data_IF_100386485266
#
_entry.id   IF_100386485266
#
_cell.length_a   1.000
_cell.length_b   1.000
_cell.length_c   1.000
_cell.angle_alpha   90.00
_cell.angle_beta   90.00
_cell.angle_gamma   90.00
#
_symmetry.space_group_name_H-M   'P 1'
#
loop_
_entity.id
_entity.type
_entity.pdbx_description
1 polymer ?
#
# COMPACT_ATOMS: atom_id res chain seq x y z
N UNK A 1 -14.38 1.27 -8.11
CA UNK A 1 -13.56 -0.37 -8.08
C UNK A 1 -13.41 -0.99 -9.08
N UNK A 2 -11.82 -1.34 -8.98
CA UNK A 2 -11.63 -2.39 -9.85
C UNK A 2 -11.21 -3.62 -9.06
N UNK A 3 -11.38 -4.37 -10.10
CA UNK A 3 -11.10 -6.16 -9.81
C UNK A 3 -9.93 -6.58 -10.32
N UNK A 4 -9.29 -7.14 -9.20
CA UNK A 4 -7.77 -6.99 -9.60
C UNK A 4 -7.01 -6.20 -8.81
N UNK A 5 -5.65 -6.63 -9.34
CA UNK A 5 -5.10 -5.48 -8.75
C UNK A 5 -4.80 -3.90 -9.46
N UNK A 6 -4.32 -2.83 -8.82
CA UNK A 6 -4.44 -1.56 -9.49
C UNK A 6 -2.39 -0.95 -9.87
N UNK A 7 -2.74 -0.35 -10.84
CA UNK A 7 -1.79 0.73 -11.14
C UNK A 7 -2.06 1.72 -11.13
N UNK A 8 -1.39 3.06 -10.39
CA UNK A 8 -1.65 4.17 -11.17
C UNK A 8 -0.32 4.83 -11.72
N UNK A 9 -0.36 5.59 -12.67
CA UNK A 9 0.65 6.36 -13.09
C UNK A 9 0.32 7.22 -12.76
N UNK A 10 0.98 8.31 -12.04
CA UNK A 10 1.33 10.11 -11.13
C UNK A 10 0.57 9.31 -9.41
N UNK A 11 0.28 11.12 -9.41
CA UNK A 11 -0.54 11.05 -8.26
C UNK A 11 -1.87 10.76 -7.45
N UNK A 12 -2.22 10.36 -6.35
CA UNK A 12 -3.15 10.73 -6.17
C UNK A 12 -3.29 11.49 -4.87
N UNK A 13 -4.05 13.03 -5.48
CA UNK A 13 -4.03 13.99 -4.34
C UNK A 13 -5.51 13.98 -3.59
N UNK A 14 -5.54 14.72 -2.39
CA UNK A 14 -6.35 15.08 -1.39
C UNK A 14 -7.59 15.13 -2.03
N UNK A 15 -8.72 14.51 -1.36
CA UNK A 15 -9.82 13.75 -1.93
C UNK A 15 -10.36 12.62 -3.30
N UNK A 16 -8.83 12.56 -3.68
CA UNK A 16 -8.64 11.59 -4.51
C UNK A 16 -9.07 9.83 -3.83
N UNK A 17 -9.56 9.51 -5.07
CA UNK A 17 -9.93 8.04 -3.96
C UNK A 17 -9.59 7.20 -4.89
N UNK A 18 -9.31 5.67 -4.74
CA UNK A 18 -9.26 4.64 -5.12
C UNK A 18 -9.76 3.50 -4.51
N UNK A 19 -9.73 2.29 -5.41
CA UNK A 19 -10.35 1.09 -4.53
C UNK A 19 -9.71 0.11 -5.26
N UNK A 20 -9.23 -1.35 -4.79
CA UNK A 20 -9.05 -2.47 -5.82
C UNK A 20 -9.53 -3.41 -5.17
N UNK A 21 -9.17 -4.72 -5.74
CA UNK A 21 -9.90 -5.97 -4.77
C UNK A 21 -8.25 -6.82 -4.40
N UNK A 22 -7.38 -6.35 -5.63
CA UNK A 22 -5.67 -7.08 -5.36
C UNK A 22 -5.25 -5.83 -4.73
N UNK A 23 -3.90 -5.96 -5.28
CA UNK A 23 -2.94 -5.06 -4.42
C UNK A 23 -2.87 -3.17 -5.38
N UNK A 24 -2.46 -2.51 -4.53
CA UNK A 24 -2.76 -0.96 -5.27
C UNK A 24 -1.54 -0.50 -4.64
N UNK A 25 -0.62 0.06 -6.08
CA UNK A 25 0.44 0.50 -6.45
C UNK A 25 0.67 1.99 -7.14
N UNK A 26 0.64 2.78 -6.30
CA UNK A 26 1.39 4.03 -7.06
C UNK A 26 2.06 4.73 -7.46
N UNK A 27 2.28 5.12 -8.74
CA UNK A 27 3.77 5.54 -8.93
C UNK A 27 3.88 6.68 -8.94
N UNK A 28 3.63 7.12 -7.55
CA UNK A 28 3.66 8.71 -7.93
C UNK A 28 3.21 9.10 -5.87
N UNK A 29 2.56 9.86 -6.15
CA UNK A 29 2.53 10.82 -4.16
C UNK A 29 1.03 10.27 -3.89
N UNK A 30 1.17 9.47 -3.04
CA UNK A 30 -0.66 8.87 -2.40
C UNK A 30 -1.16 10.01 -1.29
N UNK A 31 -1.80 11.49 -1.36
CA UNK A 31 -2.28 11.79 -0.81
C UNK A 31 -3.32 11.84 -0.23
N UNK A 32 -4.23 10.77 -0.80
CA UNK A 32 -5.64 10.79 -0.50
C UNK A 32 -5.99 9.54 0.05
N UNK A 33 -6.78 8.93 -0.58
CA UNK A 33 -7.79 7.32 0.06
C UNK A 33 -7.59 6.85 -0.98
N UNK A 34 -6.52 5.22 -0.54
CA UNK A 34 -6.53 4.35 -0.87
C UNK A 34 -7.04 2.56 -0.29
N UNK A 35 -7.67 2.22 -1.39
CA UNK A 35 -8.35 0.72 -0.57
C UNK A 35 -7.85 -0.61 -1.14
N UNK A 36 -6.59 -1.23 -0.88
CA UNK A 36 -6.30 -2.57 -1.33
C UNK A 36 -7.29 -3.79 -0.45
N UNK A 37 -7.20 -5.21 -1.38
CA UNK A 37 -8.15 -6.03 -0.92
C UNK A 37 -9.30 -5.95 -0.81
N UNK A 38 -9.99 -5.30 -1.05
CA UNK A 38 -11.36 -4.67 -1.09
C UNK A 38 -12.48 -5.58 -0.53
N UNK A 39 -12.05 -7.22 -1.25
CA UNK A 39 -13.04 -8.34 -1.33
C UNK A 39 -12.57 -8.78 0.07
N UNK A 40 -11.69 -8.70 0.98
CA UNK A 40 -11.42 -9.03 2.16
C UNK A 40 -9.96 -9.85 2.36
N UNK A 41 -8.84 -9.26 0.68
CA UNK A 41 -7.56 -9.67 1.14
C UNK A 41 -7.02 -8.95 2.01
N UNK A 42 -6.54 -9.91 3.35
CA UNK A 42 -6.07 -8.39 4.65
C UNK A 42 -4.04 -8.90 3.47
N UNK A 43 -3.97 -9.48 2.66
CA UNK A 43 -2.81 -10.19 2.28
C UNK A 43 -2.26 -8.66 1.30
N UNK A 44 -3.11 -7.97 1.12
CA UNK A 44 -2.82 -7.21 -0.39
C UNK A 44 -1.63 -5.90 0.19
N UNK A 45 -1.52 -5.14 -0.11
CA UNK A 45 -0.59 -4.32 -0.18
C UNK A 45 -0.71 -2.65 -1.25
N UNK A 46 -0.55 -1.61 -0.50
CA UNK A 46 -0.84 -0.56 -0.88
C UNK A 46 0.88 0.10 -1.08
N UNK A 47 1.72 0.70 -2.63
CA UNK A 47 2.74 0.92 -2.67
C UNK A 47 2.76 2.33 -3.29
N UNK A 48 3.37 3.02 -2.45
CA UNK A 48 3.40 4.99 -3.34
C UNK A 48 5.00 5.17 -2.77
N UNK A 49 5.26 6.82 -3.42
CA UNK A 49 5.98 7.38 -3.34
C UNK A 49 6.29 8.69 -3.32
N UNK A 50 5.76 9.67 -2.40
CA UNK A 50 5.76 9.18 -1.05
C UNK A 50 4.06 8.93 -0.78
N UNK A 51 4.36 8.07 0.53
CA UNK A 51 3.27 7.21 1.09
C UNK A 51 1.88 8.22 2.14
N UNK A 52 1.77 9.34 2.31
CA UNK A 52 1.31 10.17 2.82
C UNK A 52 -0.18 10.01 2.70
N UNK A 53 -0.93 9.21 2.87
CA UNK A 53 -2.67 9.24 2.35
C UNK A 53 -3.19 10.09 3.59
N UNK A 54 -4.28 10.44 3.27
CA UNK A 54 -5.75 10.73 4.00
C UNK A 54 -6.29 9.84 5.04
N UNK A 55 -5.96 8.66 4.57
CA UNK A 55 -6.51 7.02 4.79
C UNK A 55 -5.88 6.02 3.98
N UNK A 56 -5.74 5.25 4.52
CA UNK A 56 -5.68 3.72 4.00
C UNK A 56 -6.37 2.33 4.25
N UNK A 57 -6.43 1.47 3.39
CA UNK A 57 -7.57 0.30 3.92
C UNK A 57 -6.77 -0.74 3.14
N UNK A 58 -6.84 -2.02 3.84
CA UNK A 58 -6.70 -2.97 3.57
C UNK A 58 -6.58 -4.12 4.08
N UNK A 59 -8.08 -4.99 3.29
CA UNK A 59 -9.29 -5.88 3.97
C UNK A 59 -10.01 -5.22 4.85
N UNK A 60 -10.21 -5.64 5.82
CA UNK A 60 -10.83 -4.65 6.76
C UNK A 60 -10.16 -3.91 7.63
N UNK A 61 -9.03 -3.73 7.53
CA UNK A 61 -8.30 -3.46 7.99
C UNK A 61 -7.71 -1.38 7.83
N UNK A 62 -7.61 -0.84 8.87
CA UNK A 62 -7.91 0.97 8.53
C UNK A 62 -6.78 1.44 9.42
N UNK A 63 -6.23 2.37 8.53
CA UNK A 63 -5.19 3.43 9.17
C UNK A 63 -4.91 4.85 8.46
N UNK A 64 -5.57 6.12 9.24
CA UNK A 64 -5.32 7.47 8.86
C UNK A 64 -3.55 7.15 8.77
N UNK A 65 -3.00 8.59 7.88
CA UNK A 65 -2.01 9.03 7.83
C UNK A 65 -1.22 9.72 8.71
N UNK A 66 0.06 9.09 8.78
CA UNK A 66 0.38 9.61 10.13
C UNK A 66 1.25 11.20 9.65
N UNK A 67 2.04 12.02 10.67
CA UNK A 67 2.65 13.18 10.17
C UNK A 67 4.02 12.85 10.14
N UNK A 68 4.37 11.89 9.91
CA UNK A 68 5.72 11.17 9.33
C UNK A 68 6.33 12.02 8.28
N UNK A 69 7.26 12.68 8.10
CA UNK A 69 8.19 13.25 7.00
C UNK A 69 8.28 12.44 5.89
N UNK A 70 8.23 13.35 4.78
CA UNK A 70 8.50 12.88 3.27
C UNK A 70 9.24 12.45 2.76
N UNK A 71 9.59 10.80 3.25
CA UNK A 71 11.10 10.51 2.43
C UNK A 71 10.80 10.27 1.10
N UNK A 72 12.77 9.84 0.38
CA UNK A 72 12.70 9.70 -1.15
C UNK A 72 12.52 8.47 -1.09
N UNK A 73 12.41 7.06 -0.30
CA UNK A 73 12.16 6.48 -0.66
C UNK A 73 11.05 5.46 -0.92
N UNK A 74 10.35 4.88 -1.90
CA UNK A 74 9.70 4.45 -1.62
C UNK A 74 8.79 3.47 -0.56
N UNK A 75 7.86 3.47 -0.07
CA UNK A 75 7.20 3.07 0.84
C UNK A 75 6.15 1.95 0.83
N UNK A 76 5.90 0.53 1.28
CA UNK A 76 4.63 0.03 1.27
C UNK A 76 3.63 -0.13 2.68
N UNK A 77 2.38 -0.35 2.31
CA UNK A 77 1.98 -0.22 3.75
C UNK A 77 1.08 -1.88 3.22
N UNK A 78 1.31 -2.79 4.21
CA UNK A 78 0.67 -4.23 4.77
C UNK A 78 0.07 -4.45 5.95
N UNK A 79 -0.86 -5.08 5.96
CA UNK A 79 -0.99 -5.71 7.36
C UNK A 79 -0.05 -6.44 7.85
N UNK A 80 -0.34 -6.21 9.61
CA UNK A 80 0.60 -6.76 10.74
C UNK A 80 -0.38 -6.68 12.01
N UNK A 81 -0.73 -8.09 11.95
CA UNK A 81 -1.76 -8.71 13.10
C UNK A 81 -3.26 -7.87 12.90
N UNK A 82 -3.27 -6.73 13.65
CA UNK A 82 -4.65 -5.88 13.79
C UNK A 82 -4.24 -4.54 12.91
N UNK A 83 -3.21 -4.20 12.83
CA UNK A 83 -3.03 -2.74 12.10
C UNK A 83 -1.94 -2.68 10.94
N UNK A 84 -2.17 -1.37 10.10
CA UNK A 84 -1.39 -1.63 9.01
C UNK A 84 0.20 -0.73 9.82
N UNK A 85 0.76 -1.20 9.02
CA UNK A 85 2.63 -0.59 9.03
C UNK A 85 3.02 -0.42 7.74
N UNK A 86 3.75 0.46 7.67
CA UNK A 86 4.49 0.97 6.84
C UNK A 86 6.16 0.75 6.89
N UNK A 87 6.42 0.46 5.91
CA UNK A 87 7.59 0.16 5.80
C UNK A 87 8.73 0.60 4.79
N UNK A 88 9.76 0.87 4.52
CA UNK A 88 10.75 1.41 3.10
C UNK A 88 10.89 -0.14 2.26
N UNK A 89 10.28 0.21 1.06
CA UNK A 89 10.76 -1.07 -0.24
C UNK A 89 11.54 -1.73 -0.24
N UNK A 90 12.66 -0.79 0.07
CA UNK A 90 14.00 -1.62 0.50
C UNK A 90 14.01 -2.55 1.50
N UNK A 91 12.91 -2.90 2.38
CA UNK A 91 12.86 -3.88 3.39
C UNK A 91 12.17 -5.10 3.20
N UNK A 92 11.15 -4.42 2.34
CA UNK A 92 10.35 -5.60 1.45
C UNK A 92 11.45 -6.68 0.68
N UNK A 93 12.33 -5.89 0.24
CA UNK A 93 13.03 -6.74 -1.25
C UNK A 93 14.41 -7.63 0.10
N UNK A 94 14.61 -7.66 0.88
CA UNK A 94 15.45 -7.83 1.83
C UNK A 94 14.74 -9.10 2.44
N UNK A 95 13.85 -9.17 2.83
CA UNK A 95 12.66 -10.01 3.48
C UNK A 95 12.61 -11.17 2.33
N UNK A 96 12.10 -10.62 1.28
CA UNK A 96 12.38 -11.65 0.02
C UNK A 96 13.71 -12.37 -0.35
N UNK A 97 14.59 -11.59 -0.50
CA UNK A 97 16.08 -12.42 -0.90
C UNK A 97 16.35 -13.63 0.33
N UNK A 98 15.89 -13.87 1.41
CA UNK A 98 15.72 -14.66 2.33
C UNK A 98 15.28 -15.54 2.45
N UNK A 99 13.61 -15.84 1.41
CA UNK A 99 12.89 -16.47 1.37
C UNK A 99 13.12 -17.61 0.12
N UNK A 100 14.11 -18.84 0.01
CA UNK A 100 14.01 -19.55 -1.12
C UNK A 100 12.67 -19.27 -1.61
N UNK A 101 12.13 -19.52 -2.50
CA UNK A 101 11.07 -20.05 -3.54
C UNK A 101 11.26 -21.46 -3.31
N UNK A 102 10.47 -22.21 -2.73
CA UNK A 102 10.65 -23.37 -2.88
C UNK A 102 9.35 -23.35 -3.65
N UNK A 103 9.77 -24.11 -5.46
CA UNK A 103 8.62 -24.09 -6.13
C UNK A 103 7.11 -25.18 -5.32
N UNK A 104 6.15 -24.57 -6.36
CA UNK A 104 4.87 -25.32 -6.76
C UNK A 104 4.90 -25.67 -7.56
#
# INVERSE_FOLDING_TARGET
>A
MHTGDLVVLGDIHIGGRIVATGDVLVLGALRGFAWAGADGDESAIIYAQPLHPTQVRIGGVIAQGGDAPEGPEPEYAHVEGTAIVVEPWSAAVKSQSRRPRTQR
#
